data_IF_635288615358
#
_entry.id   IF_635288615358
#
_cell.length_a   1.000
_cell.length_b   1.000
_cell.length_c   1.000
_cell.angle_alpha   90.00
_cell.angle_beta   90.00
_cell.angle_gamma   90.00
#
_symmetry.space_group_name_H-M   'P 1'
#
loop_
_entity.id
_entity.type
_entity.pdbx_description
1 polymer ?
#
# COMPACT_ATOMS: atom_id res chain seq x y z
N UNK A 1 -7.68 -15.09 -3.10
CA UNK A 1 -8.08 -16.33 -1.95
C UNK A 1 -6.40 -17.52 -1.21
N UNK A 2 -5.77 -17.23 -2.91
CA UNK A 2 -4.68 -17.97 -3.56
C UNK A 2 -3.73 -17.31 -2.37
N UNK A 3 -3.65 -16.53 -3.08
CA UNK A 3 -2.03 -15.21 -2.71
C UNK A 3 -1.54 -15.10 -1.09
N UNK A 4 -2.23 -15.17 -0.26
CA UNK A 4 -2.17 -15.00 1.45
C UNK A 4 -1.70 -16.51 2.11
N UNK A 5 -2.26 -17.61 1.82
CA UNK A 5 -2.03 -18.81 2.24
C UNK A 5 -0.39 -19.41 1.52
N UNK A 6 -0.31 -18.84 0.25
CA UNK A 6 1.10 -19.19 -0.21
C UNK A 6 2.00 -18.88 0.48
N UNK A 7 2.11 -16.85 0.63
CA UNK A 7 3.11 -16.21 1.51
C UNK A 7 3.26 -16.81 2.71
N UNK A 8 2.42 -17.22 3.66
CA UNK A 8 2.70 -17.31 4.86
C UNK A 8 3.69 -18.82 4.48
N UNK A 9 2.46 -19.88 3.48
CA UNK A 9 3.54 -21.14 3.78
C UNK A 9 5.01 -21.59 3.02
N UNK A 10 4.93 -20.30 2.47
CA UNK A 10 6.57 -20.28 2.07
C UNK A 10 7.47 -19.68 3.31
N UNK A 11 7.17 -18.69 4.22
CA UNK A 11 7.79 -18.69 5.09
C UNK A 11 8.11 -19.51 6.54
N UNK A 12 6.51 -20.40 6.24
CA UNK A 12 6.79 -21.45 7.13
C UNK A 12 7.95 -22.21 6.99
N UNK A 13 8.53 -22.76 5.66
CA UNK A 13 8.92 -23.40 4.92
C UNK A 13 10.35 -23.11 4.53
N UNK A 14 10.58 -21.72 4.90
CA UNK A 14 12.14 -21.26 5.26
C UNK A 14 12.72 -21.18 6.52
N UNK A 15 11.62 -20.85 7.49
CA UNK A 15 12.22 -21.74 8.83
C UNK A 15 11.95 -22.86 8.96
N UNK A 16 11.71 -23.60 8.32
CA UNK A 16 12.01 -25.15 8.77
C UNK A 16 13.03 -26.02 8.44
N UNK A 17 13.50 -24.61 6.97
CA UNK A 17 14.62 -25.20 5.97
C UNK A 17 16.02 -24.83 7.18
N UNK A 18 15.69 -23.64 7.66
CA UNK A 18 16.58 -23.22 8.66
C UNK A 18 16.83 -23.29 10.01
N UNK A 19 16.08 -24.28 10.63
CA UNK A 19 15.92 -24.79 11.58
C UNK A 19 16.60 -26.18 10.97
N UNK A 20 16.24 -26.71 10.31
CA UNK A 20 16.69 -28.30 10.02
C UNK A 20 18.54 -28.20 10.00
N UNK A 21 18.38 -26.98 9.08
CA UNK A 21 20.26 -26.44 8.89
C UNK A 21 21.34 -26.02 10.07
N UNK A 22 20.31 -25.71 11.05
CA UNK A 22 20.96 -25.18 12.30
C UNK A 22 21.16 -26.60 13.28
N UNK A 23 20.24 -26.98 13.23
CA UNK A 23 20.32 -29.00 14.05
C UNK A 23 21.64 -29.71 13.58
N UNK A 24 21.83 -29.79 12.34
CA UNK A 24 22.81 -30.59 11.95
C UNK A 24 24.38 -29.70 12.06
N UNK A 25 24.66 -28.36 11.88
CA UNK A 25 25.44 -27.75 12.41
C UNK A 25 25.78 -27.61 13.98
N UNK A 26 24.69 -27.75 14.46
CA UNK A 26 25.28 -27.12 16.07
C UNK A 26 25.00 -28.09 16.79
N UNK A 27 24.68 -29.31 16.30
CA UNK A 27 24.02 -30.64 17.09
C UNK A 27 22.99 -30.51 18.11
N UNK A 28 22.44 -29.59 18.08
CA UNK A 28 21.16 -29.50 18.78
C UNK A 28 20.17 -30.03 18.19
N UNK A 29 19.30 -31.25 19.28
CA UNK A 29 18.25 -31.51 18.83
C UNK A 29 16.95 -30.86 18.81
N UNK A 30 16.65 -29.15 19.25
CA UNK A 30 15.37 -28.55 19.56
C UNK A 30 15.80 -27.25 19.20
N UNK A 31 15.45 -26.79 18.35
CA UNK A 31 15.15 -25.04 17.93
C UNK A 31 14.18 -24.42 18.53
N UNK A 32 13.82 -23.86 19.72
CA UNK A 32 12.78 -23.06 19.44
C UNK A 32 12.93 -21.52 19.13
N UNK A 33 11.62 -21.73 18.59
CA UNK A 33 11.65 -20.25 17.44
C UNK A 33 10.44 -19.29 18.18
N UNK A 34 11.08 -18.49 18.61
CA UNK A 34 10.10 -17.19 19.06
C UNK A 34 10.26 -15.66 18.67
N UNK A 35 9.30 -15.03 19.33
CA UNK A 35 9.19 -13.26 18.43
C UNK A 35 11.07 -12.86 18.60
N UNK A 36 11.55 -13.29 19.24
CA UNK A 36 13.08 -12.91 19.33
C UNK A 36 13.95 -13.03 18.32
N UNK A 37 13.63 -14.25 17.78
CA UNK A 37 14.87 -14.66 17.06
C UNK A 37 14.18 -15.32 15.63
N UNK A 38 12.86 -14.95 15.79
CA UNK A 38 12.09 -14.93 14.28
C UNK A 38 13.14 -14.11 13.32
N UNK A 39 13.38 -13.35 13.50
CA UNK A 39 14.53 -12.79 11.95
C UNK A 39 15.45 -12.90 11.82
N UNK A 40 16.00 -13.94 12.53
CA UNK A 40 17.10 -14.84 12.09
C UNK A 40 16.50 -15.66 11.21
N UNK A 41 15.63 -16.64 11.21
CA UNK A 41 14.94 -17.20 10.52
C UNK A 41 14.15 -16.58 8.90
N UNK A 42 13.25 -15.72 9.05
CA UNK A 42 12.83 -15.22 7.64
C UNK A 42 13.01 -14.31 7.94
N UNK A 43 14.35 -13.19 8.41
CA UNK A 43 14.88 -12.35 7.90
C UNK A 43 14.02 -10.71 8.45
N UNK A 44 14.41 -9.32 8.30
CA UNK A 44 13.65 -8.31 8.69
C UNK A 44 12.29 -8.59 7.98
N UNK A 45 11.23 -7.96 8.82
CA UNK A 45 9.74 -7.73 8.96
C UNK A 45 9.65 -7.21 7.46
N UNK A 46 8.95 -7.47 6.56
CA UNK A 46 8.68 -7.20 5.36
C UNK A 46 7.56 -6.46 5.12
N UNK A 47 6.44 -6.08 5.89
CA UNK A 47 5.27 -5.49 6.21
C UNK A 47 5.56 -5.08 7.66
N UNK A 48 5.75 -3.37 7.76
CA UNK A 48 5.97 -2.44 9.03
C UNK A 48 4.51 -2.29 8.49
N UNK A 49 3.70 -2.07 9.55
CA UNK A 49 2.36 -1.50 9.62
C UNK A 49 2.63 -0.23 9.06
N UNK A 50 2.52 0.30 7.78
CA UNK A 50 2.52 1.31 6.87
C UNK A 50 1.22 2.25 6.71
N UNK A 51 0.40 1.95 7.97
CA UNK A 51 -0.58 3.47 7.69
C UNK A 51 0.18 4.74 7.15
N UNK A 52 0.56 4.89 5.84
CA UNK A 52 1.27 5.96 4.96
C UNK A 52 1.21 7.55 6.06
N UNK A 53 -0.04 7.11 6.32
CA UNK A 53 -0.49 8.71 7.05
C UNK A 53 -1.39 8.17 8.80
N UNK A 54 -0.78 8.68 10.24
CA UNK A 54 -1.57 8.47 11.13
C UNK A 54 -2.79 8.71 10.97
N UNK A 55 -2.38 10.11 10.51
CA UNK A 55 -4.32 11.72 9.92
C UNK A 55 -3.73 11.93 8.81
N UNK A 56 -4.44 12.01 8.22
CA UNK A 56 -4.90 12.29 6.48
C UNK A 56 -4.28 13.62 6.71
N UNK A 57 -3.74 14.38 5.87
CA UNK A 57 -3.18 16.10 5.72
C UNK A 57 -4.46 16.44 4.87
N UNK A 58 -4.49 17.66 4.91
CA UNK A 58 -5.37 18.67 4.41
C UNK A 58 -5.33 18.07 2.81
N UNK A 59 -5.88 17.71 1.90
CA UNK A 59 -5.98 16.81 0.76
C UNK A 59 -5.59 15.31 0.69
N UNK A 60 -5.26 14.76 1.56
CA UNK A 60 -5.25 13.60 1.37
C UNK A 60 -6.72 12.98 1.90
N UNK A 61 -7.18 11.99 1.12
CA UNK A 61 -8.18 10.98 1.72
C UNK A 61 -8.26 9.56 1.50
N UNK A 62 -8.48 8.52 2.61
CA UNK A 62 -8.40 6.97 2.60
C UNK A 62 -9.48 6.84 1.53
N UNK A 63 -9.53 5.91 0.80
CA UNK A 63 -10.12 5.36 0.02
C UNK A 63 -10.18 3.78 0.01
N UNK A 64 -11.48 2.81 -0.33
CA UNK A 64 -11.34 1.49 -0.49
C UNK A 64 -11.50 1.55 -1.35
N UNK A 65 -10.81 0.35 -2.28
CA UNK A 65 -10.59 0.20 -3.78
C UNK A 65 -10.50 -1.74 -3.96
N UNK A 66 -11.67 -2.09 -4.75
CA UNK A 66 -11.35 -3.71 -5.30
C UNK A 66 -10.70 -3.52 -6.35
N UNK A 67 -9.23 -4.58 -5.87
CA UNK A 67 -8.64 -4.86 -6.70
C UNK A 67 -8.92 -6.41 -7.01
N UNK A 68 -7.73 -6.91 -8.03
CA UNK A 68 -7.76 -8.58 -8.26
C UNK A 68 -7.07 -9.23 -7.33
N UNK A 69 -6.57 -8.70 -6.40
CA UNK A 69 -6.17 -9.73 -4.96
C UNK A 69 -7.16 -9.32 -4.19
N UNK A 70 -8.37 -8.76 -4.02
CA UNK A 70 -8.47 -8.47 -2.60
C UNK A 70 -9.27 -7.13 -2.39
N UNK A 71 -9.84 -6.73 -1.75
CA UNK A 71 -10.21 -5.53 -1.22
C UNK A 71 -9.09 -4.56 -0.68
N UNK A 72 -8.16 -3.49 -1.15
CA UNK A 72 -7.49 -2.70 -0.82
C UNK A 72 -7.80 -1.23 -0.38
N UNK A 73 -7.06 -0.44 0.84
CA UNK A 73 -6.58 0.73 1.01
C UNK A 73 -5.98 1.38 -0.09
N UNK A 74 -6.84 2.95 -0.73
CA UNK A 74 -5.66 3.72 -1.28
C UNK A 74 -5.54 4.97 -0.89
N UNK A 75 -4.81 5.72 -0.90
CA UNK A 75 -4.64 7.70 -0.31
C UNK A 75 -5.17 8.03 -1.89
N UNK A 76 -6.04 8.68 -1.73
CA UNK A 76 -6.00 9.70 -2.88
C UNK A 76 -6.13 11.12 -2.80
N UNK A 77 -4.50 12.04 -3.33
CA UNK A 77 -4.33 13.32 -2.95
C UNK A 77 -4.72 14.03 -3.67
N UNK A 78 -4.61 15.50 -3.43
CA UNK A 78 -4.87 16.20 -4.35
C UNK A 78 -4.41 17.94 -4.10
N UNK A 79 -3.29 18.06 -4.75
CA UNK A 79 -2.80 19.62 -4.42
C UNK A 79 -2.83 20.52 -5.19
N UNK A 80 -2.87 21.47 -4.70
CA UNK A 80 -3.28 23.01 -5.77
C UNK A 80 -1.96 23.27 -6.45
N UNK A 81 -2.43 23.03 -7.77
CA UNK A 81 -1.22 23.56 -8.85
C UNK A 81 -1.13 24.87 -8.73
N UNK A 82 -0.13 25.62 -7.88
CA UNK A 82 0.11 27.42 -8.12
C UNK A 82 0.67 27.29 -9.99
N UNK A 83 -0.09 27.93 -10.20
CA UNK A 83 -0.11 28.55 -11.84
C UNK A 83 0.48 30.08 -11.10
N UNK A 84 1.56 30.16 -11.89
CA UNK A 84 2.65 31.75 -11.78
C UNK A 84 2.34 32.66 -12.63
N UNK A 85 1.17 32.25 -13.64
CA UNK A 85 0.96 32.74 -14.92
C UNK A 85 -0.62 33.56 -14.46
N UNK A 86 -1.18 34.69 -14.76
CA UNK A 86 -2.74 34.71 -14.03
C UNK A 86 -3.21 34.31 -15.07
N UNK A 87 -4.25 33.75 -14.63
CA UNK A 87 -5.13 33.00 -14.82
C UNK A 87 -6.80 34.10 -15.95
N UNK A 88 -6.63 34.49 -16.77
CA UNK A 88 -7.78 35.63 -17.67
C UNK A 88 -8.93 35.32 -16.60
N UNK A 89 -9.75 35.74 -16.08
CA UNK A 89 -10.61 35.90 -15.60
C UNK A 89 -12.08 34.80 -15.81
N UNK A 90 -11.56 34.53 -17.48
CA UNK A 90 -12.30 33.54 -17.80
C UNK A 90 -12.01 32.05 -18.17
N UNK A 91 -10.41 31.95 -17.34
CA UNK A 91 -9.89 30.81 -17.09
C UNK A 91 -10.61 29.63 -16.03
N UNK A 92 -11.54 28.73 -16.83
CA UNK A 92 -12.03 27.77 -16.11
C UNK A 92 -10.69 26.87 -15.43
N UNK A 93 -10.49 27.11 -13.99
CA UNK A 93 -9.57 26.22 -13.25
C UNK A 93 -9.29 24.52 -13.75
N UNK A 94 -8.61 24.28 -14.15
CA UNK A 94 -7.84 22.82 -14.63
C UNK A 94 -7.79 22.10 -13.42
N UNK A 95 -8.38 20.73 -13.69
CA UNK A 95 -7.96 19.36 -13.04
C UNK A 95 -7.34 18.68 -13.48
N UNK A 96 -6.29 17.91 -13.25
CA UNK A 96 -5.21 17.18 -13.67
C UNK A 96 -5.30 15.84 -12.79
N UNK A 97 -5.73 14.52 -13.56
CA UNK A 97 -5.63 13.58 -13.09
C UNK A 97 -4.46 12.66 -13.20
N UNK A 98 -4.04 11.75 -12.43
CA UNK A 98 -2.86 11.24 -12.36
C UNK A 98 -2.51 9.88 -11.90
N UNK A 99 -1.74 8.91 -12.59
CA UNK A 99 -2.17 7.61 -11.46
C UNK A 99 -2.70 6.98 -12.47
N UNK A 100 -3.01 6.79 -13.93
CA UNK A 100 -3.52 5.66 -14.76
C UNK A 100 -4.86 5.36 -14.35
N UNK A 101 -5.59 6.47 -14.06
CA UNK A 101 -7.19 6.54 -13.78
C UNK A 101 -7.46 5.64 -14.84
N UNK A 102 -8.45 4.40 -15.16
CA UNK A 102 -9.47 4.17 -15.81
C UNK A 102 -10.38 5.49 -15.93
N UNK A 103 -11.00 5.23 -17.27
CA UNK A 103 -11.87 6.39 -17.74
C UNK A 103 -13.20 6.66 -16.98
N UNK A 104 -13.60 5.43 -15.99
CA UNK A 104 -14.26 5.59 -15.46
C UNK A 104 -14.29 6.71 -14.02
N UNK A 105 -13.11 6.23 -13.66
CA UNK A 105 -12.71 7.27 -12.43
C UNK A 105 -12.72 8.74 -12.80
N UNK A 106 -11.51 8.79 -14.40
CA UNK A 106 -11.94 10.10 -14.93
C UNK A 106 -12.79 11.08 -15.03
N UNK A 107 -13.94 10.24 -15.04
CA UNK A 107 -15.49 10.86 -15.65
C UNK A 107 -16.14 11.28 -14.52
N UNK A 108 -15.66 10.36 -13.30
CA UNK A 108 -16.36 10.57 -11.76
C UNK A 108 -15.82 11.85 -11.08
N UNK A 109 -14.46 12.19 -11.11
CA UNK A 109 -13.76 13.48 -10.90
C UNK A 109 -14.36 14.74 -11.64
N UNK A 110 -14.41 14.42 -12.84
CA UNK A 110 -15.17 15.96 -13.48
C UNK A 110 -16.27 16.06 -13.16
N UNK A 111 -17.38 15.16 -12.89
CA UNK A 111 -18.64 15.19 -12.51
C UNK A 111 -18.32 15.62 -10.89
N UNK A 112 -17.69 15.65 -10.29
CA UNK A 112 -17.20 15.95 -8.78
C UNK A 112 -16.89 17.76 -8.73
N UNK A 113 -16.56 17.84 -9.92
CA UNK A 113 -15.08 19.52 -10.41
C UNK A 113 -16.74 19.93 -10.83
N UNK A 114 -17.58 19.78 -11.47
CA UNK A 114 -19.03 20.65 -11.57
C UNK A 114 -19.52 20.69 -10.45
N UNK A 115 -19.79 19.83 -9.70
CA UNK A 115 -20.82 19.76 -8.15
C UNK A 115 -20.35 20.91 -7.73
N UNK A 116 -18.63 20.76 -7.50
CA UNK A 116 -18.08 21.74 -6.41
C UNK A 116 -18.12 23.13 -7.19
N UNK A 117 -17.95 23.31 -8.33
CA UNK A 117 -18.18 24.51 -9.15
C UNK A 117 -19.40 25.36 -8.97
N UNK A 118 -20.76 24.52 -8.26
CA UNK A 118 -22.12 25.21 -7.88
C UNK A 118 -21.97 25.81 -6.61
#
# INVERSE_FOLDING_TARGET
YEGICSNLQKHIEKIIRKVAFKIVEDQVEFVDVNLDNLIDFVGKPVFTHDRMYDITPPGVVMGLAWTSMGGSTLFIETTKKVVKTPLKEDSLGSIECTGHLGDVMKESVQICKNILKK
#
